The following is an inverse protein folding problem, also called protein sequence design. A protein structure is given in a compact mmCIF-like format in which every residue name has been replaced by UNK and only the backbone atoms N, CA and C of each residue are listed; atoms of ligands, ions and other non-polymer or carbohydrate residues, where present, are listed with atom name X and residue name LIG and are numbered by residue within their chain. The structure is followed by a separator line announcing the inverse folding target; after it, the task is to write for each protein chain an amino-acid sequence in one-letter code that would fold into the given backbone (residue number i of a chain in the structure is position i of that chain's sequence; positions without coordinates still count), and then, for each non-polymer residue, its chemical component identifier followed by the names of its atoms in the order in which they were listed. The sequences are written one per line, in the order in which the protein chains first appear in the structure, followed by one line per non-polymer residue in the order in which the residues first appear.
data_IF_175760355481
#
_entry.id   IF_175760355481
#
_cell.length_a   1.000
_cell.length_b   1.000
_cell.length_c   1.000
_cell.angle_alpha   90.00
_cell.angle_beta   90.00
_cell.angle_gamma   90.00
#
_symmetry.space_group_name_H-M   'P 1'
#
loop_
_entity.id
_entity.type
_entity.pdbx_description
1 polymer ?
#
# COMPACT_ATOMS: atom_id res chain seq x y z
N UNK A 1 18.52 19.60 -6.98
CA UNK A 1 18.71 18.62 -7.76
C UNK A 1 17.31 17.96 -7.62
N UNK A 2 16.89 17.87 -8.45
CA UNK A 2 15.59 17.78 -9.58
C UNK A 2 15.41 15.45 -9.20
N UNK A 3 14.80 15.72 -8.56
CA UNK A 3 14.77 13.92 -8.63
C UNK A 3 14.49 13.29 -10.39
N UNK A 4 14.85 12.80 -10.61
CA UNK A 4 14.80 11.98 -11.72
C UNK A 4 12.92 11.73 -11.80
N UNK A 5 12.32 11.73 -12.57
CA UNK A 5 10.76 11.36 -12.53
C UNK A 5 10.58 9.89 -12.52
N UNK A 6 10.33 9.44 -11.66
CA UNK A 6 10.28 7.91 -12.25
C UNK A 6 9.40 7.13 -12.96
N UNK A 7 9.58 6.57 -14.06
CA UNK A 7 9.24 5.86 -15.05
C UNK A 7 7.56 5.49 -14.51
N UNK A 8 7.21 5.35 -15.29
CA UNK A 8 5.29 5.02 -15.35
C UNK A 8 5.07 4.33 -16.36
N UNK A 9 4.46 2.88 -16.20
CA UNK A 9 4.13 2.12 -16.89
C UNK A 9 2.69 1.72 -16.30
N UNK A 10 1.52 2.09 -17.71
CA UNK A 10 0.05 1.84 -17.87
C UNK A 10 -0.11 0.61 -17.88
N UNK A 11 -0.93 -0.19 -16.58
CA UNK A 11 -1.73 -1.64 -16.50
C UNK A 11 -2.40 -1.26 -17.02
N UNK A 12 -3.79 -0.61 -17.05
CA UNK A 12 -5.03 -0.30 -17.95
C UNK A 12 -5.03 0.77 -18.23
N UNK A 13 -5.68 1.12 -19.48
CA UNK A 13 -6.08 1.91 -20.33
C UNK A 13 -7.57 2.57 -20.80
N UNK A 14 -8.08 3.56 -20.47
CA UNK A 14 -9.67 3.84 -20.89
C UNK A 14 -9.98 3.87 -22.50
N UNK A 15 -10.80 3.24 -22.65
CA UNK A 15 -11.58 3.53 -23.83
C UNK A 15 -12.26 3.92 -24.20
N UNK A 16 -12.24 5.30 -24.25
CA UNK A 16 -12.83 6.82 -24.48
C UNK A 16 -13.33 7.15 -23.46
N UNK A 17 -14.11 8.74 -23.34
CA UNK A 17 -14.40 9.24 -22.18
C UNK A 17 -15.56 9.74 -21.82
N UNK A 18 -16.10 10.22 -20.57
CA UNK A 18 -17.69 10.67 -20.38
C UNK A 18 -18.71 9.92 -21.15
N UNK A 19 -19.34 10.35 -21.98
CA UNK A 19 -20.10 9.19 -22.46
C UNK A 19 -20.23 8.55 -23.59
N UNK A 20 -18.70 8.65 -24.36
CA UNK A 20 -18.13 7.90 -24.64
C UNK A 20 -16.83 6.50 -24.41
N UNK A 21 -17.04 6.51 -23.15
CA UNK A 21 -16.41 5.45 -22.18
C UNK A 21 -17.69 4.37 -22.08
N UNK A 22 -16.01 3.04 -22.82
CA UNK A 22 -16.52 1.91 -23.53
C UNK A 22 -15.94 0.88 -22.43
N UNK A 23 -15.33 1.28 -21.35
CA UNK A 23 -14.46 0.00 -20.64
C UNK A 23 -13.17 0.32 -20.20
N UNK A 24 -12.58 -0.52 -20.01
CA UNK A 24 -11.04 -0.64 -19.54
C UNK A 24 -9.74 -1.47 -20.13
N UNK A 25 -9.15 -1.29 -21.15
CA UNK A 25 -8.66 -2.02 -21.61
C UNK A 25 -7.31 -2.55 -20.67
N UNK A 26 -6.68 -3.99 -20.24
CA UNK A 26 -5.73 -4.28 -19.40
C UNK A 26 -4.71 -4.47 -20.50
N UNK A 27 -3.57 -3.81 -20.31
CA UNK A 27 -2.21 -3.39 -21.14
C UNK A 27 -1.90 -5.24 -21.05
N UNK A 28 -1.04 -5.67 -20.39
CA UNK A 28 -0.62 -6.73 -19.91
C UNK A 28 -1.63 -8.27 -20.08
N UNK A 29 -3.17 -8.27 -20.07
CA UNK A 29 -3.83 -9.23 -19.85
C UNK A 29 -4.13 -9.11 -21.32
N UNK A 30 -4.36 -8.50 -22.05
CA UNK A 30 -4.88 -8.37 -23.83
C UNK A 30 -6.60 -8.77 -23.25
N UNK A 31 -6.97 -7.94 -22.60
CA UNK A 31 -8.64 -7.95 -22.00
C UNK A 31 -9.34 -6.88 -22.13
N UNK A 32 -10.36 -6.19 -22.13
CA UNK A 32 -11.46 -5.38 -22.00
C UNK A 32 -12.23 -5.58 -20.83
N UNK A 33 -12.44 -4.58 -19.94
CA UNK A 33 -13.37 -4.45 -18.89
C UNK A 33 -14.68 -4.03 -18.77
N UNK A 34 -15.92 -4.14 -19.33
CA UNK A 34 -17.21 -3.30 -19.39
C UNK A 34 -17.69 -3.18 -18.29
N UNK A 35 -17.68 -1.79 -17.86
CA UNK A 35 -18.67 -1.85 -16.60
C UNK A 35 -20.07 -1.06 -16.84
N UNK A 36 -20.98 -1.79 -16.32
CA UNK A 36 -22.29 -1.34 -16.24
C UNK A 36 -22.32 0.10 -15.23
N UNK A 37 -23.17 1.07 -15.20
CA UNK A 37 -23.19 2.23 -14.57
C UNK A 37 -23.94 1.24 -13.35
N UNK A 38 -23.69 1.56 -12.17
CA UNK A 38 -24.52 1.08 -10.75
C UNK A 38 -24.95 2.32 -10.36
N UNK A 39 -25.80 2.26 -9.30
CA UNK A 39 -26.68 3.33 -8.94
C UNK A 39 -26.04 3.64 -7.40
N UNK A 40 -25.21 4.81 -6.88
CA UNK A 40 -24.83 4.69 -5.80
C UNK A 40 -23.76 3.71 -5.41
N UNK A 41 -23.87 3.19 -4.30
CA UNK A 41 -22.59 1.93 -3.29
C UNK A 41 -23.26 0.72 -4.33
N UNK A 42 -23.74 0.37 -5.13
CA UNK A 42 -24.36 -0.91 -6.46
C UNK A 42 -22.90 -1.35 -6.65
N UNK A 43 -22.57 -2.37 -6.50
CA UNK A 43 -21.68 -3.13 -7.46
C UNK A 43 -21.42 -3.19 -8.28
N UNK A 44 -20.57 -2.62 -9.56
CA UNK A 44 -20.57 -2.58 -10.42
C UNK A 44 -20.38 -3.84 -10.93
N UNK A 45 -21.22 -4.67 -12.15
CA UNK A 45 -21.34 -5.51 -13.10
C UNK A 45 -19.75 -4.95 -13.89
N UNK A 46 -19.02 -6.15 -13.71
CA UNK A 46 -18.13 -5.89 -14.77
C UNK A 46 -18.29 -7.20 -15.96
N UNK A 47 -18.28 -7.38 -17.12
CA UNK A 47 -18.20 -8.01 -18.52
C UNK A 47 -17.07 -8.09 -18.83
N UNK A 48 -16.05 -9.36 -18.80
CA UNK A 48 -14.81 -9.16 -19.24
C UNK A 48 -14.80 -9.43 -20.94
N UNK A 49 -14.48 -9.14 -21.79
CA UNK A 49 -13.71 -9.38 -23.37
C UNK A 49 -12.62 -9.54 -23.54
N UNK A 50 -12.22 -10.92 -23.74
CA UNK A 50 -10.92 -11.59 -23.74
C UNK A 50 -10.28 -11.22 -25.45
N UNK A 51 -9.36 -10.57 -25.40
CA UNK A 51 -8.31 -10.27 -26.65
C UNK A 51 -9.15 -9.24 -27.79
N UNK A 52 -8.58 -7.92 -27.51
CA UNK A 52 -8.76 -6.61 -28.26
C UNK A 52 -9.02 -7.10 -29.77
N UNK A 53 -8.12 -8.36 -30.30
CA UNK A 53 -8.40 -8.66 -31.77
C UNK A 53 -9.39 -9.52 -32.20
N UNK A 54 -10.56 -9.74 -31.01
CA UNK A 54 -11.82 -10.92 -30.97
C UNK A 54 -13.22 -9.71 -31.73
N UNK A 55 -13.69 -10.48 -32.26
CA UNK A 55 -15.37 -10.65 -33.31
C UNK A 55 -15.85 -9.71 -31.90
N UNK A 56 -16.44 -9.94 -30.81
CA UNK A 56 -16.45 -9.15 -29.65
C UNK A 56 -15.63 -7.77 -28.77
N UNK A 57 -14.67 -7.52 -29.35
CA UNK A 57 -14.22 -6.77 -28.33
C UNK A 57 -14.83 -5.25 -30.24
N UNK A 58 -14.35 -6.05 -31.09
CA UNK A 58 -14.92 -5.00 -32.54
C UNK A 58 -16.11 -4.88 -32.38
N UNK A 59 -16.84 -5.51 -31.91
CA UNK A 59 -18.57 -5.10 -32.03
C UNK A 59 -18.62 -4.55 -30.91
N UNK A 60 -18.20 -4.47 -29.83
CA UNK A 60 -18.46 -3.61 -28.62
C UNK A 60 -18.12 -2.63 -28.65
N UNK A 61 -16.38 -2.40 -29.49
CA UNK A 61 -15.87 -0.77 -29.69
C UNK A 61 -16.54 0.24 -30.80
N UNK A 62 -17.06 -0.86 -32.06
CA UNK A 62 -17.87 -0.23 -33.00
C UNK A 62 -16.48 0.87 -33.94
N UNK A 63 -17.24 1.98 -34.64
CA UNK A 63 -16.28 2.84 -35.18
C UNK A 63 -15.16 3.15 -34.21
N UNK A 64 -15.16 3.27 -32.64
CA UNK A 64 -13.89 3.21 -32.07
C UNK A 64 -13.10 2.01 -31.98
N UNK A 65 -13.11 1.23 -32.46
CA UNK A 65 -11.76 0.26 -32.61
C UNK A 65 -10.88 0.65 -33.24
N UNK A 66 -10.43 0.91 -34.00
CA UNK A 66 -9.41 1.38 -35.04
C UNK A 66 -8.36 2.28 -34.46
N UNK A 67 -9.52 3.84 -34.00
CA UNK A 67 -8.88 4.80 -33.41
C UNK A 67 -8.53 4.28 -32.04
N UNK A 68 -9.12 3.52 -31.73
CA UNK A 68 -8.59 2.85 -29.98
C UNK A 68 -7.46 1.97 -30.31
N UNK A 69 -7.23 1.17 -31.34
CA UNK A 69 -5.82 0.10 -31.45
C UNK A 69 -4.68 1.59 -31.55
N UNK A 70 -4.96 2.38 -32.55
CA UNK A 70 -4.01 3.76 -32.78
C UNK A 70 -3.63 4.53 -31.62
N UNK A 71 -4.28 4.34 -30.71
CA UNK A 71 -4.34 4.88 -29.54
C UNK A 71 -3.34 4.26 -28.93
N UNK A 72 -3.81 2.91 -28.56
CA UNK A 72 -2.43 2.14 -27.69
C UNK A 72 -1.23 1.91 -28.27
N UNK A 73 -1.23 2.28 -29.53
CA UNK A 73 0.40 1.95 -29.98
C UNK A 73 0.83 2.79 -30.03
N UNK A 74 0.75 4.42 -29.42
CA UNK A 74 0.80 5.49 -29.40
C UNK A 74 1.85 5.30 -28.05
N UNK A 75 0.41 4.55 -26.73
CA UNK A 75 0.86 4.69 -25.43
C UNK A 75 1.71 3.37 -25.24
N UNK A 76 1.93 2.72 -26.07
CA UNK A 76 3.26 1.05 -26.07
C UNK A 76 4.23 1.62 -26.59
N UNK A 77 4.15 2.63 -27.64
CA UNK A 77 5.65 3.35 -27.85
C UNK A 77 5.96 4.23 -27.21
N UNK A 78 5.53 4.95 -26.63
CA UNK A 78 5.52 6.14 -25.24
C UNK A 78 5.71 5.77 -23.89
N UNK A 79 5.15 4.57 -23.86
CA UNK A 79 5.06 4.24 -22.12
C UNK A 79 6.67 3.24 -21.67
N UNK A 80 6.87 3.19 -20.59
CA UNK A 80 7.58 1.76 -20.32
C UNK A 80 6.30 0.75 -20.25
N UNK A 81 6.69 -0.39 -20.66
CA UNK A 81 6.69 -1.82 -20.24
C UNK A 81 6.63 -1.84 -18.81
N UNK A 82 6.04 -2.39 -18.14
CA UNK A 82 5.85 -3.02 -16.58
C UNK A 82 6.56 -3.87 -16.24
N UNK A 83 7.82 -3.62 -15.18
CA UNK A 83 8.74 -4.42 -15.31
C UNK A 83 8.58 -4.81 -13.36
N UNK A 84 8.38 -6.07 -13.25
CA UNK A 84 7.49 -6.14 -11.43
C UNK A 84 9.17 -6.07 -10.93
N UNK A 85 10.47 -6.34 -11.01
CA UNK A 85 11.79 -6.34 -10.38
C UNK A 85 11.94 -4.50 -9.76
N UNK A 86 11.76 -3.71 -11.30
CA UNK A 86 12.03 -2.14 -10.85
C UNK A 86 10.60 -1.83 -9.97
N UNK A 87 9.58 -2.39 -10.00
CA UNK A 87 8.83 -1.94 -9.53
C UNK A 87 8.94 -2.08 -7.73
N UNK A 88 9.27 -3.13 -7.19
CA UNK A 88 9.58 -3.53 -6.12
C UNK A 88 11.14 -2.91 -5.41
N UNK A 89 12.02 -2.16 -6.54
CA UNK A 89 12.66 -1.48 -6.09
C UNK A 89 12.72 -0.14 -5.62
N UNK A 90 11.11 0.33 -6.62
CA UNK A 90 10.93 1.42 -5.99
C UNK A 90 11.34 2.98 -7.54
N UNK A 91 11.71 1.95 -8.57
CA UNK A 91 12.33 2.47 -9.69
C UNK A 91 11.46 2.51 -10.61
N UNK A 92 10.00 1.78 -10.79
CA UNK A 92 9.15 2.01 -11.02
C UNK A 92 7.65 2.28 -10.68
N UNK A 93 6.62 3.18 -11.53
CA UNK A 93 5.52 3.50 -10.73
C UNK A 93 4.33 2.58 -11.96
N UNK A 94 3.50 1.77 -11.60
CA UNK A 94 2.35 1.14 -12.19
C UNK A 94 1.19 1.91 -12.16
N UNK A 95 0.67 2.60 -13.54
CA UNK A 95 -0.73 3.55 -13.37
C UNK A 95 -2.05 2.78 -13.60
N UNK A 96 -2.86 2.61 -13.21
CA UNK A 96 -4.62 2.25 -13.22
C UNK A 96 -5.11 3.31 -13.61
N UNK A 97 -6.14 3.20 -14.40
CA UNK A 97 -7.58 4.14 -15.15
C UNK A 97 -8.57 3.42 -14.03
N UNK A 98 -9.39 4.73 -12.87
CA UNK A 98 -10.08 3.62 -12.30
C UNK A 98 -11.02 5.41 -11.84
N UNK A 99 -12.13 5.06 -11.10
CA UNK A 99 -12.89 6.05 -10.47
C UNK A 99 -13.47 5.26 -9.18
N UNK A 100 -13.24 5.47 -7.83
CA UNK A 100 -13.73 5.56 -6.47
C UNK A 100 -15.75 5.68 -6.38
N UNK A 101 -15.32 7.04 -7.23
CA UNK A 101 -17.09 7.88 -7.58
C UNK A 101 -17.69 6.46 -8.10
N UNK A 102 -17.45 6.05 -9.32
CA UNK A 102 -18.13 5.35 -10.33
C UNK A 102 -17.81 3.59 -9.82
N UNK A 103 -16.95 3.57 -9.28
CA UNK A 103 -16.81 2.22 -8.77
C UNK A 103 -16.49 1.22 -9.28
N UNK A 104 -15.52 1.68 -10.64
CA UNK A 104 -14.92 1.10 -11.73
C UNK A 104 -13.04 0.70 -11.48
N UNK A 105 -12.64 0.14 -12.27
CA UNK A 105 -11.12 -0.03 -12.25
C UNK A 105 -10.42 -0.19 -11.10
N UNK A 106 -11.25 0.37 -9.76
CA UNK A 106 -10.87 -0.21 -8.17
C UNK A 106 -9.90 -1.37 -8.03
N UNK A 107 -10.52 -2.68 -8.71
CA UNK A 107 -10.64 -3.98 -8.33
C UNK A 107 -8.90 -4.73 -8.97
N UNK A 108 -8.75 -3.96 -10.03
CA UNK A 108 -6.91 -4.05 -10.59
C UNK A 108 -6.24 -3.44 -9.58
N UNK A 109 -6.90 -2.08 -9.05
CA UNK A 109 -5.57 -2.26 -8.44
C UNK A 109 -5.82 -2.81 -6.48
N UNK A 110 -6.72 -3.28 -5.98
CA UNK A 110 -6.38 -4.26 -5.12
C UNK A 110 -6.10 -5.68 -5.79
N UNK A 111 -6.11 -6.24 -7.11
CA UNK A 111 -5.42 -7.38 -7.23
C UNK A 111 -4.01 -7.20 -6.99
N UNK A 112 -3.73 -6.10 -8.04
CA UNK A 112 -2.10 -5.72 -8.37
C UNK A 112 -1.55 -5.17 -6.49
N UNK A 113 -2.53 -5.41 -5.98
CA UNK A 113 -2.21 -4.93 -3.99
C UNK A 113 -1.18 -5.94 -3.73
N UNK A 114 -2.71 -7.28 -3.72
CA UNK A 114 -2.50 -8.37 -3.49
C UNK A 114 -1.46 -9.31 -3.85
N UNK A 115 -0.87 -9.02 -5.13
CA UNK A 115 -0.63 -9.79 -6.44
C UNK A 115 1.43 -9.36 -5.80
N UNK A 116 1.19 -8.03 -5.80
CA UNK A 116 2.63 -7.15 -6.64
C UNK A 116 3.51 -6.60 -4.99
N UNK A 117 2.89 -6.80 -3.77
CA UNK A 117 3.26 -5.65 -2.88
C UNK A 117 4.03 -7.00 -1.92
N UNK A 118 5.40 -5.66 -2.04
CA UNK A 118 6.69 -6.52 -1.14
C UNK A 118 5.83 -6.90 0.10
N UNK A 119 6.53 -8.20 0.51
CA UNK A 119 6.93 -8.57 1.80
C UNK A 119 7.71 -7.60 2.80
N UNK A 120 7.21 -7.36 3.91
CA UNK A 120 8.23 -6.92 4.79
C UNK A 120 9.85 -6.97 4.96
N UNK A 121 10.81 -6.28 4.32
CA UNK A 121 11.92 -5.70 4.22
C UNK A 121 12.47 -5.42 5.61
N UNK A 122 14.04 -6.47 5.30
CA UNK A 122 14.65 -5.77 6.65
C UNK A 122 15.19 -4.87 6.94
N UNK A 123 15.29 -4.63 8.32
CA UNK A 123 15.45 -3.40 8.48
C UNK A 123 16.96 -2.92 9.38
N UNK A 124 17.59 -1.63 9.02
CA UNK A 124 19.03 -2.42 9.04
C UNK A 124 19.49 -1.18 10.78
N UNK A 125 20.06 -1.89 11.90
CA UNK A 125 19.78 -1.02 13.01
C UNK A 125 21.32 -0.74 13.14
N UNK A 126 21.83 -0.08 14.43
CA UNK A 126 23.40 0.27 14.42
C UNK A 126 24.19 -1.53 14.49
N UNK A 127 23.69 -2.37 15.05
CA UNK A 127 24.50 -3.26 15.75
C UNK A 127 24.28 -4.20 14.22
N UNK A 128 22.87 -4.36 13.66
CA UNK A 128 23.15 -5.52 13.09
C UNK A 128 21.86 -5.19 11.73
N UNK A 129 21.51 -5.88 10.50
CA UNK A 129 20.53 -5.75 9.86
C UNK A 129 19.17 -6.86 10.96
N UNK A 130 18.29 -6.59 10.62
CA UNK A 130 16.88 -7.12 11.49
C UNK A 130 15.97 -7.69 10.24
N UNK A 131 16.11 -9.28 10.21
CA UNK A 131 15.12 -10.09 9.53
C UNK A 131 13.93 -9.94 9.78
N UNK A 132 12.87 -9.64 9.02
CA UNK A 132 11.53 -9.68 9.41
C UNK A 132 10.82 -11.62 10.18
N UNK A 133 11.34 -12.28 9.63
CA UNK A 133 11.28 -13.60 9.91
C UNK A 133 12.09 -14.35 11.18
N UNK A 134 12.59 -13.36 11.94
CA UNK A 134 12.89 -13.70 12.93
C UNK A 134 12.14 -13.50 14.40
N UNK A 135 12.40 -14.80 15.14
CA UNK A 135 11.18 -15.11 16.56
C UNK A 135 11.24 -13.75 17.33
N UNK A 136 12.11 -13.04 17.77
CA UNK A 136 12.26 -11.80 18.49
C UNK A 136 11.23 -10.75 18.06
N UNK A 137 10.40 -10.42 19.14
CA UNK A 137 10.19 -8.71 18.88
C UNK A 137 11.41 -7.46 19.06
N UNK A 138 10.91 -7.24 17.72
CA UNK A 138 12.01 -5.69 17.58
C UNK A 138 10.87 -4.42 16.57
N UNK A 139 10.67 -3.77 17.03
CA UNK A 139 10.03 -2.01 16.49
C UNK A 139 10.97 -1.31 16.77
N UNK A 140 10.37 0.03 16.00
CA UNK A 140 10.63 1.67 16.24
C UNK A 140 9.78 2.28 16.11
N UNK A 141 9.80 3.31 16.11
CA UNK A 141 8.64 4.82 16.60
C UNK A 141 9.36 5.66 15.69
N UNK A 142 8.40 5.74 14.21
CA UNK A 142 8.37 6.46 12.98
C UNK A 142 7.37 7.69 13.20
N UNK A 143 6.52 7.51 13.79
CA UNK A 143 5.46 8.78 13.95
C UNK A 143 4.85 9.06 15.32
N UNK A 144 4.57 9.76 16.04
CA UNK A 144 4.07 10.29 17.41
C UNK A 144 2.62 11.47 16.90
N UNK A 145 1.74 11.16 17.03
CA UNK A 145 0.42 11.73 16.97
C UNK A 145 -0.11 12.52 17.95
N UNK A 146 -1.00 13.61 18.53
CA UNK A 146 -1.09 14.33 19.50
C UNK A 146 -2.62 14.36 19.31
N UNK A 147 -3.75 14.45 19.96
CA UNK A 147 -5.31 14.72 19.89
C UNK A 147 -5.96 14.26 18.53
N UNK A 148 -5.68 13.03 18.70
CA UNK A 148 -6.19 12.28 17.56
C UNK A 148 -7.84 12.19 17.61
N UNK A 149 -8.13 12.21 18.86
CA UNK A 149 -9.68 12.57 19.82
C UNK A 149 -9.80 13.70 19.96
N UNK A 150 -10.37 14.88 19.76
CA UNK A 150 -10.40 16.32 19.93
C UNK A 150 -11.50 16.07 21.39
N UNK A 151 -12.01 14.81 22.23
CA UNK A 151 -12.07 15.15 23.55
C UNK A 151 -11.22 14.76 24.31
N UNK A 152 -9.67 14.21 23.67
CA UNK A 152 -8.73 13.80 24.06
C UNK A 152 -7.69 13.95 24.39
N UNK A 153 -6.66 14.67 25.20
CA UNK A 153 -5.53 15.01 25.09
C UNK A 153 -4.36 13.91 24.92
N UNK A 154 -4.96 13.03 24.13
CA UNK A 154 -3.76 11.45 23.93
C UNK A 154 -2.71 12.25 23.20
N UNK A 155 -1.48 11.65 23.48
CA UNK A 155 -0.38 10.93 22.07
C UNK A 155 -0.24 9.68 22.00
N UNK A 156 -0.19 9.32 20.79
CA UNK A 156 -0.01 7.87 20.62
C UNK A 156 1.09 7.93 19.41
N UNK A 157 2.33 7.17 19.89
CA UNK A 157 3.73 7.31 19.32
C UNK A 157 3.32 5.33 18.13
N UNK A 158 3.43 5.81 17.17
CA UNK A 158 3.03 4.78 16.10
C UNK A 158 4.56 4.06 15.92
N UNK A 159 4.55 2.53 16.24
CA UNK A 159 5.45 1.54 15.93
C UNK A 159 5.21 0.73 14.84
N UNK A 160 6.10 0.34 14.50
CA UNK A 160 6.43 -0.39 13.11
C UNK A 160 7.00 -1.89 13.47
N UNK A 161 6.98 -2.87 13.50
CA UNK A 161 7.40 -3.75 13.83
C UNK A 161 8.01 -4.50 12.90
N UNK A 162 9.21 -4.72 13.12
CA UNK A 162 10.69 -5.04 12.50
C UNK A 162 10.74 -6.57 12.19
N UNK A 163 10.66 -6.75 13.17
CA UNK A 163 10.22 -8.22 13.46
C UNK A 163 9.88 -9.52 14.51
N UNK A 164 9.65 -10.41 14.26
CA UNK A 164 8.78 -11.08 15.45
C UNK A 164 7.31 -11.01 15.46
N UNK A 165 7.08 -11.70 16.76
CA UNK A 165 5.50 -10.83 17.07
C UNK A 165 5.20 -10.74 18.46
N UNK A 166 4.17 -9.53 18.49
CA UNK A 166 3.64 -8.64 19.19
C UNK A 166 2.33 -9.82 19.70
N UNK A 167 2.38 -9.57 21.17
CA UNK A 167 1.01 -10.33 22.28
C UNK A 167 0.98 -8.91 22.75
N UNK A 168 -0.38 -8.58 23.21
CA UNK A 168 -1.06 -7.50 24.25
C UNK A 168 -0.53 -8.10 25.68
N UNK A 169 -0.07 -7.26 25.99
CA UNK A 169 0.94 -7.03 27.61
C UNK A 169 1.89 -7.38 27.52
N UNK A 170 2.23 -7.97 26.85
CA UNK A 170 4.06 -7.85 26.04
C UNK A 170 5.07 -7.01 27.29
N UNK A 171 6.22 -7.64 27.55
CA UNK A 171 6.72 -6.65 28.34
C UNK A 171 8.46 -6.18 27.26
N UNK A 172 8.63 -5.11 26.51
CA UNK A 172 9.34 -5.29 26.05
C UNK A 172 10.26 -3.92 26.54
N UNK A 173 11.35 -4.11 26.31
CA UNK A 173 13.12 -3.41 26.74
C UNK A 173 12.85 -2.06 25.64
N UNK A 174 12.31 -0.89 26.73
CA UNK A 174 12.78 0.59 25.66
C UNK A 174 14.32 1.09 25.56
N UNK A 175 14.82 0.76 24.28
CA UNK A 175 16.27 0.41 24.18
C UNK A 175 16.83 1.82 24.55
N UNK A 176 16.50 2.96 23.93
CA UNK A 176 16.99 4.06 24.67
C UNK A 176 16.99 4.79 26.09
N UNK A 177 15.73 4.39 27.15
CA UNK A 177 16.12 4.43 28.24
C UNK A 177 16.49 3.10 29.13
N UNK A 178 16.55 1.94 28.31
CA UNK A 178 17.00 0.63 29.09
C UNK A 178 16.08 0.07 30.34
N UNK A 179 14.68 0.66 30.02
CA UNK A 179 14.02 -0.03 31.01
C UNK A 179 12.67 -0.79 30.44
N UNK A 180 12.04 -1.52 30.84
CA UNK A 180 11.14 -2.33 30.51
C UNK A 180 10.10 -1.28 30.61
N UNK A 181 8.90 -2.20 29.62
CA UNK A 181 7.69 -1.26 29.18
C UNK A 181 6.71 -2.60 28.85
N UNK A 182 5.80 -2.07 29.93
CA UNK A 182 4.75 -3.53 29.54
C UNK A 182 3.54 -2.53 28.35
N UNK A 183 3.59 -3.06 27.31
CA UNK A 183 2.55 -2.58 26.32
C UNK A 183 0.98 -3.03 26.67
N UNK A 184 -0.04 -2.33 27.23
CA UNK A 184 -0.72 -2.90 27.94
C UNK A 184 -2.28 -2.57 27.35
N UNK A 185 -2.25 -1.65 26.29
CA UNK A 185 -3.45 -0.85 25.41
C UNK A 185 -2.76 -0.69 24.33
N UNK A 186 -1.73 -1.29 22.98
CA UNK A 186 -1.79 -1.06 22.06
C UNK A 186 -3.24 -0.82 21.35
N UNK A 187 -3.19 -0.17 20.21
CA UNK A 187 -4.68 0.66 19.38
C UNK A 187 -3.51 -0.36 17.69
N UNK A 188 -4.57 -0.81 17.40
CA UNK A 188 -4.50 -0.38 15.45
C UNK A 188 -5.98 0.58 14.92
N UNK A 189 -5.52 0.92 13.92
CA UNK A 189 -6.30 1.93 13.19
C UNK A 189 -6.82 1.08 12.23
N UNK A 190 -8.05 1.13 11.80
CA UNK A 190 -9.24 0.58 10.60
C UNK A 190 -9.69 1.98 10.74
N UNK A 191 -9.43 2.50 9.22
CA UNK A 191 -10.12 3.86 8.90
C UNK A 191 -10.36 4.86 9.75
N UNK A 192 -11.29 5.33 10.61
CA UNK A 192 -11.80 5.94 11.75
C UNK A 192 -11.42 5.49 13.34
N UNK A 193 -11.59 4.47 12.82
CA UNK A 193 -12.16 3.14 14.32
C UNK A 193 -10.89 3.22 15.18
N UNK A 194 -10.58 2.71 16.20
CA UNK A 194 -9.58 2.22 16.92
C UNK A 194 -9.82 0.83 17.68
N UNK A 195 -9.30 0.12 17.70
CA UNK A 195 -9.35 -1.15 17.95
C UNK A 195 -8.64 -1.80 18.76
N UNK A 196 -8.62 -2.67 19.96
CA UNK A 196 -7.41 -3.02 20.26
C UNK A 196 -6.41 -3.87 20.12
N UNK A 197 -5.54 -3.59 19.62
CA UNK A 197 -4.07 -4.73 19.15
C UNK A 197 -4.35 -5.91 20.10
N UNK A 198 -5.18 -7.10 19.99
CA UNK A 198 -4.17 -8.40 20.69
C UNK A 198 -3.08 -8.91 20.22
N UNK A 199 -3.00 -8.91 18.95
CA UNK A 199 -1.68 -9.08 17.99
C UNK A 199 -1.09 -8.50 17.34
N UNK A 200 0.11 -8.54 16.52
CA UNK A 200 0.79 -7.90 15.47
C UNK A 200 1.84 -8.81 15.10
N UNK A 201 2.19 -8.21 13.90
CA UNK A 201 3.63 -9.35 12.95
C UNK A 201 4.77 -8.37 12.58
N UNK A 202 5.70 -8.92 11.81
CA UNK A 202 6.70 -8.12 11.61
C UNK A 202 5.95 -7.21 10.34
N UNK A 203 5.81 -6.32 10.27
CA UNK A 203 5.46 -5.69 8.78
C UNK A 203 4.00 -4.56 9.30
N UNK A 204 3.56 -5.08 10.65
CA UNK A 204 1.86 -4.13 11.04
C UNK A 204 2.75 -3.04 11.82
N UNK A 205 1.85 -1.83 12.16
CA UNK A 205 1.90 -0.62 12.92
C UNK A 205 0.84 -0.80 14.07
N UNK A 206 1.47 -0.89 15.18
CA UNK A 206 0.49 -0.56 16.65
C UNK A 206 0.85 0.87 16.84
N UNK A 207 -0.61 1.22 17.68
CA UNK A 207 0.04 2.92 18.17
C UNK A 207 -0.13 2.21 19.71
N UNK A 208 1.03 3.09 20.32
CA UNK A 208 1.23 2.97 21.98
C UNK A 208 1.14 4.26 22.85
N UNK A 209 0.04 4.22 23.81
CA UNK A 209 -0.53 5.61 24.31
C UNK A 209 1.15 5.74 25.21
N UNK A 210 1.35 7.14 24.73
CA UNK A 210 2.77 7.67 24.88
C UNK A 210 2.38 8.83 26.40
N UNK A 211 2.49 9.02 27.14
CA UNK A 211 2.88 9.72 28.44
C UNK A 211 3.98 10.88 28.32
N UNK A 212 4.42 10.91 27.26
CA UNK A 212 6.10 11.82 27.33
C UNK A 212 7.41 11.21 27.12
N UNK A 213 7.09 10.05 27.57
CA UNK A 213 8.32 9.03 27.47
C UNK A 213 9.20 8.53 26.13
N UNK A 214 8.53 8.49 25.24
CA UNK A 214 8.42 7.92 24.03
C UNK A 214 9.05 9.26 23.05
N UNK A 215 10.09 8.82 21.92
CA UNK A 215 10.43 9.94 21.00
C UNK A 215 10.43 8.90 19.45
N UNK A 216 10.02 9.41 18.37
CA UNK A 216 10.62 9.22 17.21
C UNK A 216 11.82 8.61 17.31
N UNK A 217 12.31 7.62 16.44
CA UNK A 217 13.57 7.01 16.16
C UNK A 217 13.35 5.94 17.69
N UNK A 218 13.18 6.19 18.95
CA UNK A 218 13.19 5.05 19.60
C UNK A 218 12.45 3.70 19.25
N UNK A 219 13.83 2.77 19.78
CA UNK A 219 13.40 1.36 19.42
C UNK A 219 12.76 0.53 20.52
N UNK A 220 12.06 -0.47 20.54
CA UNK A 220 11.56 -1.20 20.92
C UNK A 220 12.28 -2.85 20.96
N UNK A 221 12.44 -3.81 21.58
CA UNK A 221 12.52 -5.21 21.61
C UNK A 221 12.39 -5.91 22.87
N UNK A 222 13.11 -7.16 22.60
CA UNK A 222 12.21 -8.34 23.56
C UNK A 222 13.90 -8.88 24.21
N UNK A 223 14.63 -7.46 24.82
CA UNK A 223 15.86 -7.44 25.47
C UNK A 223 17.24 -6.78 25.07
N UNK A 224 17.54 -6.92 23.55
CA UNK A 224 18.36 -6.49 22.59
C UNK A 224 18.61 -5.12 22.78
N UNK A 225 19.57 -4.53 22.90
CA UNK A 225 19.98 -3.58 22.62
C UNK A 225 20.08 -2.64 21.38
N UNK A 226 19.27 -2.34 20.22
CA UNK A 226 19.22 -2.36 19.15
C UNK A 226 18.79 -1.16 18.60
N UNK A 227 19.41 -0.47 17.89
CA UNK A 227 18.88 1.37 17.12
C UNK A 227 18.38 1.32 16.19
N UNK A 228 17.47 1.16 15.49
CA UNK A 228 16.89 1.57 14.12
C UNK A 228 17.48 2.80 13.53
N UNK A 229 18.34 2.66 12.50
CA UNK A 229 18.69 3.94 11.21
C UNK A 229 17.86 4.25 10.46
N UNK A 230 17.59 5.72 9.58
CA UNK A 230 17.45 5.63 8.35
C UNK A 230 15.65 5.96 8.84
N UNK A 231 15.50 6.35 10.08
CA UNK A 231 14.24 6.45 10.30
C UNK A 231 13.64 8.27 9.70
N UNK A 232 12.84 8.46 8.86
CA UNK A 232 12.84 10.12 8.36
C UNK A 232 12.04 10.70 9.88
N UNK A 233 12.86 12.36 10.18
CA UNK A 233 12.29 12.93 10.79
C UNK A 233 11.64 14.01 10.29
N UNK A 234 9.86 14.37 10.52
CA UNK A 234 9.48 14.99 9.96
C UNK A 234 9.55 16.20 11.27
#
# INVERSE_FOLDING_TARGET
MERPVDPTAPITWPIGCYRDFKGVYHLTGDYIVVYTPGHGHERTEAKIIQKLDSDEARAHLGDRYERFVEELELVQGACHEFEPDAFLKGEMTPVFFGTALGNFGVDHVLDAVVDWAPKPLARVANERTVEPVEEKFTGFVFKIQANMDPKHRDRVAFVRLASGHFERGMKLTHVRSKKPMAVTNPVLFLAADRELAEEAWAGDIIGIPNHGNIQIGDSFSEGEQLAFTGIPFF
#
